data_IF_516677363377
#
_entry.id   IF_516677363377
#
_cell.length_a   1.000
_cell.length_b   1.000
_cell.length_c   1.000
_cell.angle_alpha   90.00
_cell.angle_beta   90.00
_cell.angle_gamma   90.00
#
_symmetry.space_group_name_H-M   'P 1'
#
loop_
_entity.id
_entity.type
_entity.pdbx_description
1 polymer ?
#
# COMPACT_ATOMS: atom_id res chain seq x y z
N UNK A 1 -17.22 5.32 -1.39
CA UNK A 1 -15.84 4.60 -0.86
C UNK A 1 -14.98 3.18 -1.22
N UNK A 2 -13.89 3.45 -1.70
CA UNK A 2 -13.30 2.55 -1.77
C UNK A 2 -12.70 2.05 -0.62
N UNK A 3 -13.11 0.67 0.21
CA UNK A 3 -12.25 0.07 0.88
C UNK A 3 -11.27 -0.82 0.90
N UNK A 4 -9.56 -0.47 1.02
CA UNK A 4 -8.59 -1.15 1.09
C UNK A 4 -8.02 -1.77 1.90
N UNK A 5 -7.67 -2.93 2.20
CA UNK A 5 -7.41 -3.52 3.34
C UNK A 5 -6.81 -5.15 3.52
N UNK A 6 -5.93 -6.07 4.24
CA UNK A 6 -6.32 -7.10 4.21
C UNK A 6 -7.29 -7.40 5.11
N UNK A 7 -8.00 -8.29 5.02
CA UNK A 7 -8.53 -9.04 5.86
C UNK A 7 -7.94 -10.31 6.30
N UNK A 8 -8.47 -10.76 7.84
CA UNK A 8 -7.93 -11.63 8.43
C UNK A 8 -8.16 -13.27 7.84
N UNK A 9 -7.42 -14.11 7.55
CA UNK A 9 -7.88 -15.40 6.41
C UNK A 9 -9.06 -16.01 7.71
N UNK A 10 -10.06 -16.35 7.12
CA UNK A 10 -11.38 -16.74 7.77
C UNK A 10 -12.33 -15.62 8.21
N UNK A 11 -12.05 -14.79 7.69
CA UNK A 11 -13.10 -13.74 8.26
C UNK A 11 -14.38 -13.39 7.11
N UNK A 12 -15.53 -13.67 7.37
CA UNK A 12 -16.58 -13.18 6.62
C UNK A 12 -16.91 -11.62 6.16
N UNK A 13 -16.62 -10.81 5.55
CA UNK A 13 -17.64 -9.67 5.07
C UNK A 13 -19.16 -9.96 4.82
N UNK A 14 -19.96 -9.06 5.84
CA UNK A 14 -20.93 -9.25 5.93
C UNK A 14 -21.58 -7.86 5.60
N UNK A 15 -22.50 -7.47 4.73
CA UNK A 15 -23.06 -6.36 4.44
C UNK A 15 -24.80 -6.60 4.12
N UNK A 16 -25.46 -5.40 4.61
CA UNK A 16 -26.73 -5.11 4.45
C UNK A 16 -27.20 -5.30 2.61
N UNK A 17 -27.96 -6.65 2.94
CA UNK A 17 -28.26 -6.66 1.25
C UNK A 17 -29.46 -5.51 0.71
N UNK A 18 -30.21 -4.83 1.14
CA UNK A 18 -30.92 -3.81 0.63
C UNK A 18 -29.66 -2.37 0.28
N UNK A 19 -28.18 -2.56 0.75
CA UNK A 19 -26.98 -1.09 0.37
C UNK A 19 -26.98 -1.89 -1.04
N UNK A 20 -26.54 -3.04 -1.57
CA UNK A 20 -26.62 -3.19 -3.15
C UNK A 20 -27.79 -2.89 -3.87
N UNK A 21 -29.07 -2.97 -4.02
CA UNK A 21 -30.10 -2.27 -4.62
C UNK A 21 -30.03 -1.21 -4.91
N UNK A 22 -28.94 -0.18 -3.65
CA UNK A 22 -28.68 0.94 -3.99
C UNK A 22 -27.39 1.11 -5.00
N UNK A 23 -26.95 0.18 -5.88
CA UNK A 23 -26.23 0.39 -6.86
C UNK A 23 -24.73 0.36 -6.27
N UNK A 24 -24.58 -0.51 -4.97
CA UNK A 24 -23.05 0.10 -4.37
C UNK A 24 -22.23 -1.38 -4.87
N UNK A 25 -21.24 -1.36 -5.06
CA UNK A 25 -20.23 -2.43 -5.68
C UNK A 25 -19.34 -2.99 -4.92
N UNK A 26 -19.03 -4.39 -4.42
CA UNK A 26 -18.21 -4.91 -3.55
C UNK A 26 -17.37 -5.56 -4.42
N UNK A 27 -15.97 -5.13 -4.65
CA UNK A 27 -15.31 -5.69 -5.49
C UNK A 27 -13.80 -5.18 -4.48
N UNK A 28 -13.06 -6.66 -4.69
CA UNK A 28 -12.19 -7.14 -4.23
C UNK A 28 -10.71 -6.75 -5.17
N UNK A 29 -9.91 -6.21 -4.86
CA UNK A 29 -8.24 -5.33 -5.51
C UNK A 29 -7.31 -6.38 -4.76
N UNK A 30 -6.41 -7.00 -5.73
CA UNK A 30 -5.57 -7.61 -5.05
C UNK A 30 -4.36 -6.80 -5.97
N UNK A 31 -3.18 -6.09 -5.00
CA UNK A 31 -2.04 -5.08 -5.95
C UNK A 31 -2.48 -4.25 -6.73
N UNK A 32 -3.59 -3.41 -6.06
CA UNK A 32 -4.45 -2.34 -7.05
C UNK A 32 -5.08 -2.95 -8.18
N UNK A 33 -5.06 -4.20 -8.46
CA UNK A 33 -5.90 -5.41 -9.45
C UNK A 33 -4.96 -5.01 -10.85
N UNK A 34 -3.51 -4.69 -10.37
CA UNK A 34 -2.46 -4.86 -11.68
C UNK A 34 -2.10 -6.15 -12.31
N UNK A 35 -1.86 -6.06 -13.37
CA UNK A 35 -0.79 -6.71 -14.04
C UNK A 35 0.12 -6.23 -14.38
N UNK A 36 1.33 -7.07 -13.49
CA UNK A 36 2.31 -6.10 -13.01
C UNK A 36 3.55 -6.16 -13.63
N UNK A 37 3.75 -7.41 -14.73
CA UNK A 37 4.54 -7.17 -15.85
C UNK A 37 4.30 -6.16 -16.97
N UNK A 38 3.31 -5.90 -16.96
CA UNK A 38 2.44 -4.83 -18.16
C UNK A 38 2.11 -3.20 -17.61
N UNK A 39 1.96 -3.61 -15.97
CA UNK A 39 2.07 -2.32 -15.14
C UNK A 39 2.87 -1.42 -14.85
N UNK A 40 3.76 -2.05 -14.43
CA UNK A 40 5.06 -1.92 -13.74
C UNK A 40 5.73 -0.79 -14.36
N UNK A 41 6.08 -1.51 -15.72
CA UNK A 41 7.12 -0.38 -16.14
C UNK A 41 6.53 1.22 -16.52
N UNK A 42 4.81 0.98 -16.67
CA UNK A 42 4.17 2.16 -16.92
C UNK A 42 4.45 3.54 -15.32
N UNK A 43 4.08 2.44 -14.04
CA UNK A 43 4.00 3.02 -13.12
C UNK A 43 5.22 3.88 -12.75
N UNK A 44 6.56 3.15 -13.27
CA UNK A 44 7.97 4.00 -13.26
C UNK A 44 7.65 5.06 -14.50
N UNK A 45 7.53 5.08 -15.49
CA UNK A 45 7.10 6.29 -16.25
C UNK A 45 6.65 7.28 -15.35
N UNK A 46 5.20 7.03 -14.89
CA UNK A 46 4.52 8.07 -14.11
C UNK A 46 5.34 8.34 -12.92
N UNK A 47 6.05 7.79 -12.72
CA UNK A 47 6.87 8.22 -11.29
C UNK A 47 7.84 9.38 -12.03
N UNK A 48 9.00 8.89 -13.24
CA UNK A 48 9.42 9.48 -13.72
C UNK A 48 9.19 11.29 -14.60
N UNK A 49 7.36 10.77 -15.01
CA UNK A 49 6.87 12.23 -15.32
C UNK A 49 6.51 12.80 -14.58
N UNK A 50 6.75 12.34 -12.75
CA UNK A 50 6.08 13.30 -11.67
C UNK A 50 4.80 13.26 -11.79
N UNK A 51 4.45 12.33 -12.13
CA UNK A 51 3.08 11.79 -11.86
C UNK A 51 2.75 11.25 -11.01
N UNK A 52 3.50 10.78 -10.32
CA UNK A 52 3.38 9.60 -8.59
C UNK A 52 4.38 10.49 -8.10
N UNK A 53 4.22 11.15 -7.03
CA UNK A 53 4.69 11.73 -5.77
C UNK A 53 5.46 10.70 -4.97
N UNK A 54 6.32 9.57 -5.11
CA UNK A 54 6.93 8.35 -4.35
C UNK A 54 7.56 9.12 -3.20
N UNK A 55 8.56 10.00 -3.09
CA UNK A 55 9.68 10.62 -2.53
C UNK A 55 9.04 11.63 -1.32
N UNK A 56 7.83 12.28 -1.32
CA UNK A 56 6.72 12.50 -0.71
C UNK A 56 6.31 11.46 0.49
N UNK A 57 6.37 10.30 0.21
CA UNK A 57 6.07 9.30 1.24
C UNK A 57 7.24 8.37 1.70
N UNK A 58 8.37 8.63 1.43
CA UNK A 58 9.27 8.03 2.16
C UNK A 58 9.73 8.92 3.60
N UNK A 59 9.48 8.67 4.69
CA UNK A 59 9.82 9.17 6.18
C UNK A 59 11.25 9.35 6.75
N UNK A 60 12.07 8.29 6.07
CA UNK A 60 13.15 8.35 6.02
C UNK A 60 13.67 7.04 5.54
N UNK A 61 15.08 7.37 5.65
CA UNK A 61 16.77 6.50 4.98
C UNK A 61 17.06 6.03 6.41
N UNK A 62 16.95 4.76 6.55
CA UNK A 62 17.37 3.64 7.58
C UNK A 62 19.01 3.15 6.85
N UNK A 63 19.86 2.32 7.88
CA UNK A 63 20.74 1.37 7.16
C UNK A 63 20.40 0.25 7.83
N UNK A 64 20.56 -0.93 7.74
CA UNK A 64 20.42 -2.48 7.78
C UNK A 64 20.97 -2.65 9.16
N UNK A 65 21.39 -1.94 10.02
CA UNK A 65 21.74 -2.35 10.72
C UNK A 65 20.50 -1.88 12.07
N UNK A 66 20.32 -0.53 11.57
CA UNK A 66 18.87 -0.03 12.28
C UNK A 66 16.95 -0.46 12.11
N UNK A 67 17.64 -1.96 11.44
CA UNK A 67 16.24 -2.19 11.40
C UNK A 67 14.98 -2.83 12.30
N UNK A 68 15.70 -3.51 13.57
CA UNK A 68 15.10 -3.34 14.75
C UNK A 68 13.97 -2.12 15.14
N UNK A 69 14.97 -1.00 15.16
CA UNK A 69 14.56 0.35 16.14
C UNK A 69 13.28 0.50 14.75
N UNK A 70 13.53 0.36 13.39
CA UNK A 70 12.55 0.40 12.35
C UNK A 70 11.16 -0.43 12.47
N UNK A 71 11.32 -1.66 12.93
CA UNK A 71 10.26 -2.25 13.14
C UNK A 71 9.88 -1.54 14.64
N UNK A 72 10.03 -0.47 15.79
CA UNK A 72 9.76 -0.23 16.93
C UNK A 72 8.93 0.89 16.33
N UNK A 73 9.38 1.38 15.66
CA UNK A 73 8.74 2.85 14.98
C UNK A 73 7.40 2.24 13.98
N UNK A 74 7.69 1.55 13.61
CA UNK A 74 6.40 1.28 12.60
C UNK A 74 5.28 0.91 13.35
N UNK A 75 5.32 0.25 14.82
CA UNK A 75 4.33 -0.13 15.16
C UNK A 75 3.40 0.68 15.91
N UNK A 76 4.41 2.13 16.49
CA UNK A 76 4.37 3.26 17.23
C UNK A 76 2.97 4.42 16.36
N UNK A 77 3.41 4.17 14.66
CA UNK A 77 2.37 4.53 14.20
C UNK A 77 2.78 5.82 13.38
N UNK A 78 4.42 6.28 13.60
CA UNK A 78 4.62 7.73 13.00
C UNK A 78 5.36 7.79 12.02
N UNK A 79 5.51 6.83 11.52
CA UNK A 79 6.09 6.74 10.50
C UNK A 79 5.65 6.10 8.84
N UNK A 80 5.34 6.35 7.52
CA UNK A 80 4.60 6.10 6.72
C UNK A 80 5.56 5.15 5.86
N UNK A 81 7.13 4.91 5.63
CA UNK A 81 7.31 4.29 5.12
C UNK A 81 9.09 4.87 5.41
N UNK A 82 10.01 3.50 5.36
CA UNK A 82 11.40 3.68 5.68
C UNK A 82 11.85 2.87 4.77
N UNK A 83 12.71 3.41 4.00
CA UNK A 83 14.04 3.02 3.07
C UNK A 83 15.12 2.58 3.45
N UNK A 84 15.65 1.31 3.40
CA UNK A 84 16.90 0.85 3.67
C UNK A 84 17.68 0.80 2.84
N UNK A 85 18.73 1.50 2.62
CA UNK A 85 20.26 1.59 1.97
C UNK A 85 20.88 0.39 2.95
N UNK A 86 20.69 -0.41 1.28
CA UNK A 86 22.06 -1.56 1.32
C UNK A 86 23.46 -0.61 0.60
N UNK A 87 24.30 -0.82 1.16
CA UNK A 87 25.71 0.08 0.99
C UNK A 87 25.96 1.47 1.43
N UNK A 88 26.38 1.57 2.83
CA UNK A 88 27.24 2.76 3.20
C UNK A 88 27.79 2.05 4.77
#
# INVERSE_FOLDING_TARGET
ATVIGMIPMGTMVAVHGAELLQEKRLQGSLMGSNRFRVDMPRLVDFYLDGRLHLDEMISDHIRLEDINQAFDNLREGGVARQIIMMDS
#
